data_IF_894866799058
#
_entry.id   IF_894866799058
#
_cell.length_a   1.000
_cell.length_b   1.000
_cell.length_c   1.000
_cell.angle_alpha   90.00
_cell.angle_beta   90.00
_cell.angle_gamma   90.00
#
_symmetry.space_group_name_H-M   'P 1'
#
loop_
_entity.id
_entity.type
_entity.pdbx_description
1 polymer ?
#
# COMPACT_ATOMS: atom_id res chain seq x y z
N UNK A 1 -2.13 -0.47 5.83
CA UNK A 1 -2.70 0.16 4.80
C UNK A 1 -2.04 0.10 3.19
N UNK A 2 -2.52 0.36 2.55
CA UNK A 2 -2.03 0.23 1.11
C UNK A 2 -2.09 1.91 0.59
N UNK A 3 -1.00 2.89 -0.01
CA UNK A 3 -1.27 3.98 -0.56
C UNK A 3 -1.30 3.45 -1.80
N UNK A 4 -2.13 4.02 -2.66
CA UNK A 4 -2.74 3.96 -4.00
C UNK A 4 -2.88 5.15 -5.10
N UNK A 5 -3.07 5.40 -6.19
CA UNK A 5 -3.85 6.22 -6.86
C UNK A 5 -4.83 5.30 -7.99
N UNK A 6 -5.60 6.27 -8.63
CA UNK A 6 -6.21 5.58 -9.65
C UNK A 6 -5.26 6.00 -11.13
N UNK A 7 -5.60 4.81 -11.62
CA UNK A 7 -4.73 4.95 -13.27
C UNK A 7 -3.20 4.34 -12.65
N UNK A 8 -2.96 3.85 -11.66
CA UNK A 8 -2.05 3.13 -11.25
C UNK A 8 -2.34 1.53 -11.89
N UNK A 9 -1.74 0.73 -13.07
CA UNK A 9 -2.00 -0.22 -13.40
C UNK A 9 -1.67 -1.62 -12.38
N UNK A 10 -0.16 -0.78 -11.41
CA UNK A 10 -0.19 -2.10 -10.27
C UNK A 10 -0.85 -1.54 -9.51
N UNK A 11 -1.24 -0.70 -8.89
CA UNK A 11 -2.53 -0.71 -7.37
C UNK A 11 -3.44 -1.38 -8.43
N UNK A 12 -4.53 -1.17 -9.30
CA UNK A 12 -5.51 -1.95 -9.90
C UNK A 12 -5.08 -3.23 -9.87
N UNK A 13 -4.02 -3.85 -9.87
CA UNK A 13 -3.81 -5.17 -10.00
C UNK A 13 -4.21 -5.78 -8.71
N UNK A 14 -3.64 -5.21 -7.30
CA UNK A 14 -3.38 -5.23 -5.88
C UNK A 14 -5.05 -5.26 -5.60
N UNK A 15 -5.73 -4.24 -5.85
CA UNK A 15 -7.20 -3.90 -5.70
C UNK A 15 -8.14 -4.85 -6.15
N UNK A 16 -7.79 -5.68 -7.43
CA UNK A 16 -8.12 -6.47 -7.92
C UNK A 16 -8.10 -7.66 -7.06
N UNK A 17 -6.84 -8.36 -6.84
CA UNK A 17 -6.66 -9.08 -5.41
C UNK A 17 -7.18 -9.26 -4.26
N UNK A 18 -7.02 -8.33 -3.89
CA UNK A 18 -7.41 -7.92 -2.15
C UNK A 18 -7.91 -6.74 -1.79
N UNK A 19 -8.71 -6.51 -2.65
CA UNK A 19 -9.77 -5.30 -2.31
C UNK A 19 -10.62 -5.42 -1.37
N UNK A 20 -11.48 -7.12 -1.33
CA UNK A 20 -11.86 -7.21 -0.44
C UNK A 20 -11.69 -8.07 0.94
N UNK A 21 -10.33 -8.08 1.19
CA UNK A 21 -9.77 -8.30 2.22
C UNK A 21 -9.78 -7.47 3.44
N UNK A 22 -9.95 -7.60 4.73
CA UNK A 22 -10.82 -6.60 5.59
C UNK A 22 -9.75 -6.11 6.38
N UNK A 23 -8.33 -6.94 6.03
CA UNK A 23 -7.39 -6.20 6.97
C UNK A 23 -6.05 -5.43 6.00
N UNK A 24 -7.00 -5.39 5.00
CA UNK A 24 -6.35 -4.06 3.92
C UNK A 24 -6.90 -2.73 4.33
N UNK A 25 -6.32 -1.53 4.60
CA UNK A 25 -6.85 -0.43 4.23
C UNK A 25 -6.48 0.12 3.05
N UNK A 26 -7.21 0.16 2.09
CA UNK A 26 -7.08 1.36 1.32
C UNK A 26 -7.20 2.79 1.32
N UNK A 27 -6.10 3.30 0.85
CA UNK A 27 -5.93 4.91 0.71
C UNK A 27 -5.54 5.57 -0.33
N UNK A 28 -6.22 6.84 -1.02
CA UNK A 28 -6.29 7.10 -2.46
C UNK A 28 -5.18 8.31 -1.99
N UNK A 29 -4.13 8.62 -2.44
CA UNK A 29 -2.97 9.76 -2.26
C UNK A 29 -3.45 10.54 -3.08
N UNK A 30 -4.41 10.89 -3.56
CA UNK A 30 -4.82 12.08 -4.69
C UNK A 30 -6.15 12.51 -4.33
N UNK A 31 -6.79 11.69 -2.87
CA UNK A 31 -7.54 12.18 -2.37
C UNK A 31 -7.63 13.10 -0.82
N UNK A 32 -6.23 12.52 -0.65
CA UNK A 32 -5.70 13.02 0.68
C UNK A 32 -4.39 12.95 0.51
N UNK A 33 -4.10 14.26 0.89
CA UNK A 33 -3.07 14.76 0.59
C UNK A 33 -1.72 15.18 1.99
N UNK A 34 -2.22 13.80 3.01
CA UNK A 34 -1.27 13.73 4.21
C UNK A 34 -0.86 12.30 3.97
N UNK A 35 -1.69 11.67 3.17
CA UNK A 35 -1.38 9.99 2.31
C UNK A 35 0.00 10.20 1.57
N UNK A 36 -0.44 11.20 0.68
CA UNK A 36 0.82 11.56 -0.28
C UNK A 36 2.22 12.32 0.26
N UNK A 37 1.98 12.66 1.03
CA UNK A 37 3.28 13.43 1.99
C UNK A 37 3.96 12.26 2.74
N UNK A 38 2.83 11.20 3.65
CA UNK A 38 3.86 9.87 3.91
C UNK A 38 4.42 9.27 2.61
N UNK A 39 3.90 8.91 1.43
CA UNK A 39 4.70 8.63 -0.15
C UNK A 39 5.59 9.15 0.06
N UNK A 40 5.78 10.05 -0.34
CA UNK A 40 6.98 11.46 -0.45
C UNK A 40 7.94 10.87 0.31
N UNK A 41 7.56 11.33 1.89
CA UNK A 41 8.66 10.92 3.03
C UNK A 41 9.29 9.43 3.24
N UNK A 42 8.57 8.65 2.95
CA UNK A 42 9.05 7.28 2.47
C UNK A 42 9.88 7.24 1.56
N UNK A 43 9.62 7.45 0.40
CA UNK A 43 10.55 7.21 -0.90
C UNK A 43 11.53 8.80 -1.34
N UNK A 44 11.83 9.27 -0.70
CA UNK A 44 12.58 10.74 -0.58
C UNK A 44 12.22 11.78 -1.81
N UNK A 45 11.15 12.04 -1.43
CA UNK A 45 10.67 12.92 -2.74
C UNK A 45 9.77 12.01 -3.51
N UNK A 46 9.73 11.44 -4.08
CA UNK A 46 9.10 10.41 -4.66
C UNK A 46 7.07 9.90 -4.53
N UNK A 47 6.46 9.60 -5.20
CA UNK A 47 5.46 9.58 -5.44
C UNK A 47 5.10 7.86 -5.64
N UNK A 48 5.76 7.08 -5.03
CA UNK A 48 6.13 5.56 -5.47
C UNK A 48 4.47 5.20 -5.01
N UNK A 49 3.61 4.41 -6.22
CA UNK A 49 2.53 3.83 -5.60
C UNK A 49 2.18 2.20 -6.06
N UNK A 50 1.86 1.39 -6.12
CA UNK A 50 1.45 1.05 -4.78
C UNK A 50 2.59 1.24 -3.92
N UNK A 51 1.95 1.54 -2.68
CA UNK A 51 2.80 1.68 -1.18
C UNK A 51 2.51 1.14 -0.51
N UNK A 52 3.00 0.04 0.40
CA UNK A 52 1.94 -0.46 1.76
C UNK A 52 2.70 -0.26 2.88
N UNK A 53 2.23 0.13 4.04
CA UNK A 53 2.72 -0.21 5.73
C UNK A 53 2.00 -0.84 5.94
N UNK A 54 3.02 -1.76 6.63
CA UNK A 54 2.14 -3.43 7.40
C UNK A 54 3.22 -3.77 8.69
N UNK A 55 3.01 -3.18 9.84
CA UNK A 55 3.85 -3.60 10.75
C UNK A 55 4.34 -3.27 11.32
N UNK A 56 4.90 -1.73 10.70
CA UNK A 56 6.32 -0.91 10.77
C UNK A 56 7.11 -1.39 9.70
N UNK A 57 6.46 -2.56 8.54
CA UNK A 57 7.61 -2.21 7.26
C UNK A 57 6.65 -1.67 6.04
N UNK A 58 7.96 -0.97 5.40
CA UNK A 58 7.27 -0.26 3.91
C UNK A 58 7.58 -0.95 2.65
N UNK A 59 6.53 -1.82 2.11
CA UNK A 59 7.03 -2.22 0.48
C UNK A 59 6.38 -1.32 -0.33
N UNK A 60 7.41 -1.28 -1.31
CA UNK A 60 7.47 -0.57 -2.35
C UNK A 60 6.70 -1.72 -3.57
N UNK A 61 5.84 -1.27 -4.41
CA UNK A 61 5.02 -1.66 -4.94
C UNK A 61 5.22 -3.32 -5.09
N UNK A 62 4.39 -3.81 -3.50
CA UNK A 62 4.38 -5.38 -3.70
C UNK A 62 3.68 -6.47 -4.55
N UNK A 63 3.89 -7.67 -4.87
CA UNK A 63 2.93 -8.54 -5.42
C UNK A 63 2.12 -8.59 -4.18
N UNK A 64 0.55 -9.22 -5.00
CA UNK A 64 -0.70 -9.43 -3.51
C UNK A 64 0.21 -10.43 -2.77
N UNK A 65 0.83 -11.54 -3.40
CA UNK A 65 1.35 -12.81 -2.07
C UNK A 65 2.79 -12.08 -0.97
N UNK A 66 3.14 -10.80 -1.39
CA UNK A 66 4.16 -10.62 -0.03
C UNK A 66 3.79 -9.82 0.51
N UNK A 67 2.53 -8.75 0.07
CA UNK A 67 1.32 -7.93 1.31
C UNK A 67 0.31 -8.93 1.89
N UNK A 68 0.28 -10.29 1.37
CA UNK A 68 -0.17 -11.05 2.61
C UNK A 68 0.63 -11.80 3.27
N UNK A 69 1.86 -12.52 3.09
CA UNK A 69 2.95 -12.56 4.12
C UNK A 69 3.42 -11.32 4.73
N UNK A 70 3.41 -10.42 4.09
CA UNK A 70 3.42 -9.00 5.20
C UNK A 70 2.28 -9.32 6.32
N UNK A 71 1.07 -9.33 5.93
CA UNK A 71 0.27 -9.66 6.74
C UNK A 71 -0.11 -10.39 8.29
N UNK A 72 0.21 -11.62 7.69
CA UNK A 72 0.41 -12.96 8.46
C UNK A 72 1.35 -12.38 9.49
N UNK A 73 2.80 -12.16 8.83
CA UNK A 73 4.16 -11.68 10.22
C UNK A 73 3.46 -10.37 10.95
N UNK A 74 2.24 -9.68 10.38
CA UNK A 74 2.31 -8.71 11.69
C UNK A 74 1.26 -8.93 12.42
N UNK A 75 0.86 -9.94 12.03
CA UNK A 75 -0.77 -10.07 13.15
C UNK A 75 0.17 -11.71 14.10
N UNK A 76 1.31 -11.66 14.20
CA UNK A 76 1.60 -13.12 15.18
C UNK A 76 3.00 -11.98 16.18
N UNK A 77 2.53 -11.06 16.10
CA UNK A 77 3.84 -10.30 17.65
C UNK A 77 2.96 -9.62 18.41
#
# INVERSE_FOLDING_TARGET
MVLWKPGCPYCERLLRALGGDARVTWVNVWADEDANAEVRRHHGGDELVPTALVGGRILTNPSAGELLEALEGASGD
#
